data_IF_371425339765
#
_entry.id   IF_371425339765
#
_cell.length_a   1.000
_cell.length_b   1.000
_cell.length_c   1.000
_cell.angle_alpha   90.00
_cell.angle_beta   90.00
_cell.angle_gamma   90.00
#
_symmetry.space_group_name_H-M   'P 1'
#
loop_
_entity.id
_entity.type
_entity.pdbx_description
1 polymer ?
#
# COMPACT_ATOMS: atom_id res chain seq x y z
N UNK A 1 -10.22 -6.69 3.66
CA UNK A 1 -9.02 -6.71 3.09
C UNK A 1 -7.86 -7.00 2.49
N UNK A 2 -7.30 -7.51 3.12
CA UNK A 2 -6.00 -8.22 2.86
C UNK A 2 -6.32 -9.69 1.71
N UNK A 3 -5.55 -9.73 0.37
CA UNK A 3 -5.86 -11.45 -0.17
C UNK A 3 -5.38 -12.43 0.60
N UNK A 4 -5.50 -13.61 1.08
CA UNK A 4 -5.05 -14.63 1.23
C UNK A 4 -3.99 -15.25 0.42
N UNK A 5 -3.87 -15.50 -1.02
CA UNK A 5 -3.15 -15.87 -1.69
C UNK A 5 -1.59 -15.25 -1.49
N UNK A 6 -0.50 -16.11 -1.39
CA UNK A 6 1.01 -15.52 -0.41
C UNK A 6 1.09 -14.88 0.41
N UNK A 7 -0.26 -15.19 1.32
CA UNK A 7 -0.17 -14.27 2.54
C UNK A 7 0.78 -15.27 3.92
N UNK A 8 1.64 -14.49 4.32
CA UNK A 8 1.86 -15.16 5.07
C UNK A 8 1.04 -15.31 6.68
N UNK A 9 1.12 -16.85 7.26
CA UNK A 9 0.53 -16.79 8.19
C UNK A 9 0.65 -15.94 9.25
N UNK A 10 -0.38 -15.49 10.24
CA UNK A 10 -0.21 -14.35 11.24
C UNK A 10 0.41 -13.49 11.39
N UNK A 11 0.97 -12.92 10.18
CA UNK A 11 1.69 -11.51 9.50
C UNK A 11 1.16 -10.42 9.85
N UNK A 12 -0.53 -11.02 10.03
CA UNK A 12 -1.42 -9.31 9.75
C UNK A 12 -1.14 -8.70 11.17
N UNK A 13 -0.38 -7.32 11.23
CA UNK A 13 -0.22 -6.35 12.22
C UNK A 13 -1.06 -5.45 12.67
N UNK A 14 -0.59 -4.81 13.50
CA UNK A 14 -1.32 -2.65 13.40
C UNK A 14 -0.06 -2.43 14.18
N UNK A 15 0.35 -1.06 13.06
CA UNK A 15 1.52 -0.48 12.96
C UNK A 15 0.64 0.59 13.93
N UNK A 16 0.95 0.95 15.40
CA UNK A 16 0.62 1.76 16.27
C UNK A 16 1.03 3.07 15.35
N UNK A 17 2.05 4.04 15.35
CA UNK A 17 2.63 5.36 14.61
C UNK A 17 3.90 4.74 13.91
N UNK A 18 4.16 5.91 13.17
CA UNK A 18 5.15 6.01 11.91
C UNK A 18 5.90 5.20 11.17
N UNK A 19 4.35 4.27 10.92
CA UNK A 19 4.89 3.00 9.83
C UNK A 19 5.90 3.63 8.81
N UNK A 20 6.43 2.38 8.35
CA UNK A 20 7.29 2.76 7.58
C UNK A 20 8.28 3.94 7.47
N UNK A 21 8.47 4.40 8.67
CA UNK A 21 9.44 5.45 9.11
C UNK A 21 8.86 7.08 8.37
N UNK A 22 7.40 7.20 8.50
CA UNK A 22 6.89 7.98 8.06
C UNK A 22 5.62 8.93 9.12
N UNK A 23 6.45 9.97 9.92
CA UNK A 23 6.20 10.59 10.52
C UNK A 23 4.05 11.40 10.81
N UNK A 24 3.39 10.47 11.50
CA UNK A 24 2.07 11.02 11.51
C UNK A 24 1.51 10.16 10.49
N UNK A 25 1.91 8.27 10.13
CA UNK A 25 1.50 7.46 9.64
C UNK A 25 1.30 6.32 10.38
N UNK A 26 -0.27 6.98 11.54
CA UNK A 26 -0.42 5.99 12.07
C UNK A 26 -1.45 5.25 12.02
N UNK A 27 -2.19 4.13 12.58
CA UNK A 27 -2.89 2.68 12.82
C UNK A 27 -2.82 2.43 11.44
N UNK A 28 -1.69 1.74 11.07
CA UNK A 28 -1.58 1.36 9.86
C UNK A 28 -1.54 -0.29 10.08
N UNK A 29 -2.71 -0.89 9.01
CA UNK A 29 -2.51 -2.21 9.20
C UNK A 29 -1.29 -2.74 8.42
N UNK A 30 -0.64 -3.85 8.77
CA UNK A 30 0.39 -4.21 7.39
C UNK A 30 0.04 -6.30 7.61
N UNK A 31 0.41 -6.61 6.15
CA UNK A 31 0.84 -7.97 5.79
C UNK A 31 1.39 -8.52 5.35
N UNK A 32 2.49 -9.48 5.43
CA UNK A 32 3.55 -9.83 4.63
C UNK A 32 2.99 -11.31 3.79
N UNK A 33 3.59 -10.65 2.62
CA UNK A 33 3.96 -11.76 1.80
C UNK A 33 4.98 -12.43 1.20
N UNK A 34 5.00 -13.40 0.71
CA UNK A 34 5.78 -14.46 0.00
C UNK A 34 5.72 -14.65 -1.41
N UNK A 35 6.38 -14.28 -2.33
CA UNK A 35 6.46 -15.10 -4.12
C UNK A 35 8.06 -15.48 -3.98
N UNK A 36 8.18 -15.95 -4.95
CA UNK A 36 9.23 -17.00 -5.85
C UNK A 36 10.48 -15.61 -5.95
N UNK A 37 9.91 -14.27 -5.58
CA UNK A 37 10.89 -13.11 -5.73
C UNK A 37 11.06 -12.53 -4.77
N UNK A 38 10.47 -13.36 -3.63
CA UNK A 38 10.94 -12.89 -1.76
C UNK A 38 9.53 -12.08 -1.45
N UNK A 39 10.11 -11.92 0.22
CA UNK A 39 9.32 -11.30 1.27
C UNK A 39 8.88 -9.79 0.72
N UNK A 40 8.03 -9.43 0.68
CA UNK A 40 7.07 -7.90 0.70
C UNK A 40 5.92 -8.03 1.64
N UNK A 41 5.30 -6.54 1.57
CA UNK A 41 4.03 -6.06 2.42
C UNK A 41 2.85 -5.23 1.80
N UNK A 42 2.12 -5.60 2.33
CA UNK A 42 0.63 -4.47 1.74
C UNK A 42 0.28 -3.78 3.25
N UNK A 43 -0.14 -2.54 3.52
CA UNK A 43 -0.31 -2.10 4.09
C UNK A 43 -1.79 -0.87 4.02
N UNK A 44 -2.75 -0.74 4.96
CA UNK A 44 -3.80 -0.33 4.63
C UNK A 44 -4.03 0.40 5.83
N UNK A 45 -4.27 1.58 5.59
CA UNK A 45 -4.85 2.77 6.41
C UNK A 45 -6.09 3.63 6.52
N UNK A 46 -6.52 3.52 7.30
CA UNK A 46 -7.98 4.66 7.45
C UNK A 46 -7.87 5.66 7.69
N UNK A 47 -8.55 6.74 7.38
CA UNK A 47 -8.25 8.05 7.46
C UNK A 47 -8.95 9.16 7.71
N UNK A 48 -9.54 10.40 8.19
CA UNK A 48 -10.53 10.86 8.85
C UNK A 48 -11.77 11.18 7.57
N UNK A 49 -10.77 11.23 6.54
CA UNK A 49 -11.37 11.82 4.89
C UNK A 49 -11.24 11.42 3.95
N UNK A 50 -11.64 11.16 2.99
CA UNK A 50 -11.12 11.29 1.26
C UNK A 50 -9.78 12.24 1.23
N UNK A 51 -9.86 13.61 1.60
CA UNK A 51 -9.09 14.26 0.89
C UNK A 51 -7.21 14.38 2.34
N UNK A 52 -8.26 13.50 3.33
CA UNK A 52 -6.81 13.54 4.21
C UNK A 52 -6.27 12.19 3.76
N UNK A 53 -7.20 10.90 3.50
CA UNK A 53 -6.56 9.64 3.07
C UNK A 53 -5.65 10.40 1.29
N UNK A 54 -5.78 11.12 0.33
CA UNK A 54 -5.66 11.36 -0.88
C UNK A 54 -4.28 12.77 -0.12
N UNK A 55 -4.31 13.36 0.68
CA UNK A 55 -2.75 14.34 1.04
C UNK A 55 -1.56 13.24 1.52
N UNK A 56 -2.17 11.98 2.87
CA UNK A 56 -1.36 11.05 3.48
C UNK A 56 -0.64 10.03 2.17
N UNK A 57 -1.42 9.70 0.78
CA UNK A 57 -1.02 9.09 -0.03
C UNK A 57 0.57 9.48 -0.82
N UNK A 58 -0.26 11.23 -0.83
CA UNK A 58 0.86 12.33 -2.28
C UNK A 58 2.28 12.29 -0.51
N UNK A 59 2.04 12.59 0.72
CA UNK A 59 3.30 12.59 1.58
C UNK A 59 3.63 11.22 1.35
N UNK A 60 3.48 10.01 1.46
CA UNK A 60 4.09 8.44 1.22
C UNK A 60 4.86 8.57 -0.01
N UNK A 61 4.54 8.88 -1.20
CA UNK A 61 5.00 9.11 -2.69
C UNK A 61 6.50 9.95 -2.57
N UNK A 62 5.89 10.95 -2.18
CA UNK A 62 6.93 12.28 -1.72
C UNK A 62 7.92 12.10 -0.96
N UNK A 63 8.00 11.02 0.24
CA UNK A 63 8.83 10.82 0.99
C UNK A 63 9.77 9.59 -0.15
N UNK A 64 9.02 8.67 -0.74
CA UNK A 64 10.17 7.86 -1.41
C UNK A 64 11.04 8.51 -2.31
N UNK A 65 10.23 9.36 -3.18
CA UNK A 65 11.01 10.21 -4.24
C UNK A 65 12.00 11.25 -3.73
N UNK A 66 11.74 11.59 -2.38
CA UNK A 66 12.85 12.32 -2.10
C UNK A 66 13.92 11.66 -1.39
N UNK A 67 13.99 10.68 -1.19
CA UNK A 67 14.90 9.27 -0.57
C UNK A 67 15.29 8.46 -1.83
N UNK A 68 15.25 9.03 -2.80
CA UNK A 68 15.92 8.29 -4.23
C UNK A 68 14.97 7.63 -4.77
N UNK A 69 13.85 7.46 -4.62
CA UNK A 69 12.89 6.19 -5.62
C UNK A 69 12.95 7.41 -6.82
N UNK A 70 12.55 6.34 -7.93
CA UNK A 70 12.20 7.06 -9.32
C UNK A 70 10.58 6.60 -9.81
N UNK A 71 10.01 7.60 -10.17
CA UNK A 71 8.72 7.26 -10.74
C UNK A 71 8.56 6.29 -11.94
N UNK A 72 7.42 5.40 -11.90
CA UNK A 72 7.33 4.44 -13.07
C UNK A 72 6.14 4.81 -13.53
N UNK A 73 5.97 4.59 -14.91
CA UNK A 73 4.53 4.29 -15.14
C UNK A 73 3.45 3.15 -15.20
N UNK A 74 2.56 3.61 -14.17
CA UNK A 74 1.37 2.71 -13.94
C UNK A 74 -0.05 3.12 -14.25
N UNK A 75 -0.99 2.93 -13.46
CA UNK A 75 -2.39 2.61 -13.97
C UNK A 75 -2.69 4.07 -13.23
N UNK A 76 -3.75 4.78 -13.92
CA UNK A 76 -4.16 6.30 -13.54
C UNK A 76 -4.30 5.99 -11.95
N UNK A 77 -4.33 6.95 -11.48
CA UNK A 77 -4.26 7.21 -9.82
C UNK A 77 -3.33 6.33 -8.64
N UNK A 78 -2.47 5.60 -9.35
CA UNK A 78 -1.41 4.55 -8.52
C UNK A 78 -0.19 5.57 -8.79
N UNK A 79 0.40 5.57 -7.40
CA UNK A 79 2.22 6.63 -7.75
C UNK A 79 2.69 4.88 -7.71
N UNK A 80 3.41 4.12 -8.84
CA UNK A 80 4.54 3.19 -8.75
C UNK A 80 6.01 3.56 -8.70
N UNK A 81 6.57 3.29 -7.95
CA UNK A 81 7.81 3.87 -7.23
C UNK A 81 8.97 2.53 -7.52
N UNK A 82 10.22 3.12 -8.48
CA UNK A 82 11.20 1.93 -7.89
C UNK A 82 11.91 2.69 -6.80
N UNK A 83 12.61 1.74 -6.16
CA UNK A 83 13.68 2.18 -4.86
C UNK A 83 14.29 1.17 -4.55
N UNK A 84 15.63 1.25 -4.45
CA UNK A 84 16.21 -0.19 -4.03
C UNK A 84 16.30 -1.39 -4.44
N UNK A 85 16.10 -1.02 -5.76
CA UNK A 85 15.28 -2.86 -6.51
C UNK A 85 14.69 -3.53 -6.08
N UNK A 86 13.76 -2.36 -5.78
CA UNK A 86 12.25 -2.43 -5.26
C UNK A 86 10.99 -1.77 -5.88
N UNK A 87 9.88 -2.47 -5.23
CA UNK A 87 9.05 -1.66 -6.23
C UNK A 87 7.52 -1.09 -5.05
N UNK A 88 7.65 0.49 -5.02
CA UNK A 88 6.72 0.64 -4.12
C UNK A 88 5.25 0.61 -4.84
N UNK A 89 3.97 0.94 -4.29
CA UNK A 89 2.67 1.07 -4.91
C UNK A 89 2.17 1.50 -4.01
N UNK A 90 1.90 3.45 -4.26
CA UNK A 90 0.90 3.72 -3.10
C UNK A 90 -0.52 4.63 -3.86
N UNK A 91 -1.77 4.71 -3.26
CA UNK A 91 -3.02 5.07 -3.60
C UNK A 91 -3.56 5.26 -3.06
N UNK A 92 -4.88 6.06 -3.19
CA UNK A 92 -6.06 6.29 -1.67
C UNK A 92 -7.09 5.54 -2.90
N UNK A 93 -8.30 5.56 -1.68
CA UNK A 93 -9.23 5.01 -2.46
C UNK A 93 -10.59 5.52 -1.44
N UNK A 94 -10.95 6.47 -1.50
CA UNK A 94 -11.90 7.29 -0.38
C UNK A 94 -11.36 7.35 0.83
N UNK A 95 -11.89 7.01 2.10
CA UNK A 95 -10.98 7.36 3.78
C UNK A 95 -9.77 6.50 3.44
N UNK A 96 -9.53 5.36 2.29
CA UNK A 96 -8.34 4.25 2.59
C UNK A 96 -7.13 5.10 2.15
N UNK A 97 -6.06 4.85 2.57
CA UNK A 97 -4.68 5.23 2.05
C UNK A 97 -4.30 3.38 1.87
N UNK A 98 -3.68 2.69 0.87
CA UNK A 98 -2.98 1.47 0.19
C UNK A 98 -2.07 1.70 -0.43
N UNK A 99 -1.19 0.68 -0.29
CA UNK A 99 -0.22 0.59 -0.32
C UNK A 99 0.78 -1.21 -0.34
N UNK A 100 1.50 -1.38 -1.60
CA UNK A 100 2.69 -2.09 -1.55
C UNK A 100 3.97 -1.93 -1.14
N UNK A 101 4.51 -2.62 -0.53
CA UNK A 101 6.08 -1.69 -0.30
C UNK A 101 6.96 -3.32 0.16
N UNK A 102 8.43 -2.83 -0.85
CA UNK A 102 9.29 -3.44 -1.21
C UNK A 102 8.48 -4.74 -1.91
N UNK A 103 7.73 -4.42 -3.33
CA UNK A 103 7.31 -5.80 -3.84
C UNK A 103 8.83 -5.66 -5.03
N UNK A 104 9.12 -7.59 -5.30
CA UNK A 104 9.81 -7.75 -5.91
C UNK A 104 10.15 -7.28 -7.50
N UNK A 105 8.66 -6.81 -8.07
CA UNK A 105 8.42 -6.38 -9.34
C UNK A 105 7.59 -5.64 -9.38
N UNK A 106 6.95 -4.75 -10.62
CA UNK A 106 5.87 -3.90 -10.64
C UNK A 106 4.78 -4.84 -10.85
N UNK A 107 4.60 -6.15 -11.66
CA UNK A 107 3.51 -6.47 -11.72
C UNK A 107 2.71 -7.43 -10.51
N UNK A 108 3.99 -7.95 -9.67
CA UNK A 108 3.59 -8.41 -8.12
C UNK A 108 2.80 -7.05 -7.59
N UNK A 109 3.66 -6.05 -7.39
CA UNK A 109 3.10 -4.74 -6.67
C UNK A 109 1.68 -4.68 -7.17
N UNK A 110 1.28 -4.47 -8.12
CA UNK A 110 0.25 -3.72 -8.87
C UNK A 110 -0.83 -5.07 -8.64
N UNK A 111 -0.49 -6.52 -8.47
CA UNK A 111 -1.63 -7.46 -8.58
C UNK A 111 -2.02 -7.28 -7.59
N UNK A 112 -0.98 -7.15 -6.63
CA UNK A 112 -1.84 -7.04 -5.02
C UNK A 112 -2.50 -6.26 -4.64
N UNK A 113 -2.10 -4.56 -4.93
CA UNK A 113 -2.36 -3.59 -4.78
C UNK A 113 -4.12 -3.52 -5.89
N UNK A 114 -4.41 -4.35 -6.51
CA UNK A 114 -5.22 -4.24 -7.54
C UNK A 114 -6.71 -5.13 -6.13
N UNK A 115 -5.62 -6.33 -5.93
CA UNK A 115 -6.73 -7.23 -5.11
C UNK A 115 -7.37 -6.77 -3.90
N UNK A 116 -6.63 -5.82 -2.96
CA UNK A 116 -7.13 -5.35 -2.18
C UNK A 116 -8.04 -3.73 -2.22
N UNK A 117 -8.19 -3.07 -3.36
CA UNK A 117 -8.70 -2.37 -4.12
C UNK A 117 -9.94 -2.80 -4.55
N UNK A 118 -10.34 -4.05 -5.06
CA UNK A 118 -11.30 -4.53 -5.09
C UNK A 118 -12.09 -5.09 -3.66
N UNK A 119 -11.39 -5.60 -3.22
CA UNK A 119 -11.69 -5.99 -1.47
C UNK A 119 -12.27 -5.30 -0.71
N UNK A 120 -11.56 -3.82 -0.71
CA UNK A 120 -12.37 -3.23 -0.21
C UNK A 120 -13.66 -2.47 -0.78
N UNK A 121 -13.48 -2.20 -2.10
CA UNK A 121 -14.69 -1.70 -3.25
C UNK A 121 -15.94 -2.66 -2.43
N UNK A 122 -15.62 -3.48 -2.42
CA UNK A 122 -16.84 -4.59 -2.13
C UNK A 122 -17.60 -4.48 -0.89
N UNK A 123 -16.29 -4.19 -0.25
CA UNK A 123 -16.90 -3.87 1.60
C UNK A 123 -17.30 -2.84 1.89
N UNK A 124 -17.13 -1.73 0.97
CA UNK A 124 -17.97 -0.51 1.11
C UNK A 124 -19.21 -0.44 0.47
N UNK A 125 -19.38 -1.07 -0.84
CA UNK A 125 -20.93 -1.55 -1.31
C UNK A 125 -21.70 -2.57 -0.23
N UNK A 126 -21.06 -3.50 0.15
CA UNK A 126 -22.43 -4.15 1.12
C UNK A 126 -22.76 -3.72 2.07
N UNK A 127 -22.21 -2.33 2.68
CA UNK A 127 -22.51 -1.54 3.51
C UNK A 127 -23.14 -0.48 3.71
N UNK A 128 -24.02 -0.92 2.57
CA UNK A 128 -25.58 0.09 2.15
C UNK A 128 -26.74 -0.40 1.87
#
# INVERSE_FOLDING_TARGET
>A
MFPEKGLVGDSRSLVAADALGIDGFDQVFTAQYLNDGGGFSAYVARRDSDEAARVMAATIRDFYLEYGGTPLDGPDGLSVIDILDTIEVIFHQGRYVIGVHEAPDKDTALALAGQIRQRLQEADDDGN
#
